data_IF_697370833675
#
_entry.id   IF_697370833675
#
_cell.length_a   1.000
_cell.length_b   1.000
_cell.length_c   1.000
_cell.angle_alpha   90.00
_cell.angle_beta   90.00
_cell.angle_gamma   90.00
#
_symmetry.space_group_name_H-M   'P 1'
#
loop_
_entity.id
_entity.type
_entity.pdbx_description
1 polymer ?
#
# COMPACT_ATOMS: atom_id res chain seq x y z
N UNK A 1 21.01 -14.87 7.01
CA UNK A 1 19.98 -13.72 8.24
C UNK A 1 19.58 -12.66 7.90
N UNK A 2 18.40 -13.39 8.30
CA UNK A 2 17.20 -12.14 7.43
C UNK A 2 17.40 -10.80 8.25
N UNK A 3 17.60 -9.49 7.61
CA UNK A 3 17.47 -8.32 8.06
C UNK A 3 16.47 -7.92 9.32
N UNK A 4 16.91 -7.05 10.13
CA UNK A 4 15.60 -6.99 11.72
C UNK A 4 14.54 -5.91 10.90
N UNK A 5 13.68 -5.91 10.22
CA UNK A 5 12.99 -5.16 10.11
C UNK A 5 12.25 -4.64 11.45
N UNK A 6 11.63 -3.32 11.55
CA UNK A 6 11.06 -2.22 12.97
C UNK A 6 9.45 -2.42 12.40
N UNK A 7 9.00 -2.12 13.41
CA UNK A 7 7.67 -1.77 13.60
C UNK A 7 7.45 -0.72 14.06
N UNK A 8 6.94 0.21 13.24
CA UNK A 8 6.76 2.04 13.25
C UNK A 8 5.88 2.04 14.22
N UNK A 9 4.62 0.75 13.53
CA UNK A 9 2.78 1.44 14.37
C UNK A 9 2.62 0.03 14.03
N UNK A 10 2.80 -0.69 15.74
CA UNK A 10 1.71 -1.68 16.06
C UNK A 10 0.37 -1.95 16.53
N UNK A 11 -0.18 -2.58 15.36
CA UNK A 11 -1.77 -2.81 15.77
C UNK A 11 -2.19 -2.79 17.63
N UNK A 12 -3.42 -2.50 17.71
CA UNK A 12 -3.69 -2.56 18.58
C UNK A 12 -3.66 -4.11 19.78
N UNK A 13 -2.96 -3.92 20.93
CA UNK A 13 -3.31 -5.43 21.86
C UNK A 13 -4.72 -5.69 21.84
N UNK A 14 -4.99 -7.06 21.48
CA UNK A 14 -6.76 -7.53 22.13
C UNK A 14 -6.78 -8.39 21.12
N UNK A 15 -6.46 -8.39 19.86
CA UNK A 15 -6.37 -9.87 19.07
C UNK A 15 -5.27 -9.39 17.99
N UNK A 16 -3.54 -9.97 18.09
CA UNK A 16 -2.80 -9.70 17.23
C UNK A 16 -2.82 -9.59 15.45
N UNK A 17 -3.93 -10.52 15.64
CA UNK A 17 -3.84 -11.28 14.44
C UNK A 17 -4.22 -10.86 13.20
N UNK A 18 -5.38 -10.09 13.20
CA UNK A 18 -5.63 -9.77 11.54
C UNK A 18 -5.76 -8.67 11.29
N UNK A 19 -5.18 -8.23 9.87
CA UNK A 19 -5.49 -7.29 9.14
C UNK A 19 -6.43 -6.81 8.12
N UNK A 20 -7.42 -6.58 7.79
CA UNK A 20 -8.34 -6.44 6.51
C UNK A 20 -7.24 -6.29 5.55
N UNK A 21 -6.22 -5.38 5.17
CA UNK A 21 -5.61 -5.33 4.26
C UNK A 21 -4.33 -4.76 4.70
N UNK A 22 -3.52 -5.02 3.71
CA UNK A 22 -1.60 -5.24 3.76
C UNK A 22 -1.57 -4.13 2.52
N UNK A 23 -1.36 -3.08 2.28
CA UNK A 23 -0.35 -2.21 1.43
C UNK A 23 0.72 -2.21 1.42
N UNK A 24 2.27 -2.72 0.69
CA UNK A 24 3.17 -2.98 0.13
C UNK A 24 4.26 -2.07 -0.65
N UNK A 25 4.77 -1.20 -0.02
CA UNK A 25 5.48 -0.61 -0.36
C UNK A 25 7.27 -0.52 -0.78
N UNK A 26 7.94 -0.78 -1.83
CA UNK A 26 9.54 -0.71 -1.86
C UNK A 26 10.13 0.07 -0.92
N UNK A 27 9.73 1.62 -0.29
CA UNK A 27 10.18 2.72 0.32
C UNK A 27 8.71 3.05 1.20
N UNK A 28 8.86 3.61 2.40
CA UNK A 28 8.25 4.83 2.95
C UNK A 28 8.08 6.22 1.89
N UNK A 29 6.24 6.18 1.53
CA UNK A 29 6.20 7.20 1.30
C UNK A 29 5.62 6.61 -0.13
N UNK A 30 5.37 5.40 -0.60
CA UNK A 30 5.13 4.58 -2.48
C UNK A 30 3.57 4.21 -1.80
N UNK A 31 2.95 4.05 -0.60
CA UNK A 31 2.00 3.76 -0.52
C UNK A 31 0.95 4.66 -0.72
N UNK A 32 1.03 6.12 0.22
CA UNK A 32 0.71 7.15 0.36
C UNK A 32 0.51 7.57 -1.15
N UNK A 33 1.54 8.00 -1.78
CA UNK A 33 1.56 8.33 -3.50
C UNK A 33 0.21 7.29 -4.22
N UNK A 34 0.75 6.11 -4.39
CA UNK A 34 0.01 4.84 -4.58
C UNK A 34 -1.96 4.89 -4.56
N UNK A 35 -1.89 4.75 -3.38
CA UNK A 35 -3.48 4.30 -2.78
C UNK A 35 -3.64 5.18 -1.45
N UNK A 36 -2.97 5.55 -1.07
CA UNK A 36 -3.00 6.44 0.22
C UNK A 36 -4.67 6.60 0.69
N UNK A 37 -5.59 7.43 -0.35
CA UNK A 37 -7.12 7.73 -0.40
C UNK A 37 -7.70 6.30 -0.43
N UNK A 38 -7.54 5.46 -1.18
CA UNK A 38 -8.03 4.40 -1.04
C UNK A 38 -8.04 3.72 0.48
N UNK A 39 -6.80 3.58 1.58
CA UNK A 39 -6.24 3.24 2.49
C UNK A 39 -7.16 4.05 3.40
N UNK A 40 -7.11 5.46 3.45
CA UNK A 40 -8.01 6.27 4.51
C UNK A 40 -9.14 5.86 4.30
N UNK A 41 -9.82 5.99 2.70
CA UNK A 41 -11.43 4.89 2.66
C UNK A 41 -11.56 3.76 3.18
N UNK A 42 -10.64 2.95 2.88
CA UNK A 42 -11.14 1.69 3.72
C UNK A 42 -11.20 1.70 5.17
N UNK A 43 -10.37 2.54 6.00
CA UNK A 43 -10.16 2.88 7.39
C UNK A 43 -11.48 4.06 7.93
N UNK A 44 -11.83 4.36 7.10
CA UNK A 44 -13.12 5.09 7.64
C UNK A 44 -14.18 3.99 7.33
N UNK A 45 -14.26 3.04 6.79
CA UNK A 45 -14.98 2.19 6.57
C UNK A 45 -15.35 0.96 7.35
N UNK A 46 -13.85 1.09 8.59
CA UNK A 46 -14.03 0.38 9.78
C UNK A 46 -12.78 -1.07 9.23
N UNK A 47 -12.23 -1.03 8.23
CA UNK A 47 -11.33 -1.93 8.46
C UNK A 47 -9.99 -1.64 8.99
N UNK A 48 -9.56 -2.67 9.06
CA UNK A 48 -7.93 -2.43 9.75
C UNK A 48 -6.81 -2.62 8.66
N UNK A 49 -6.20 -1.63 8.27
CA UNK A 49 -5.24 -1.39 7.63
C UNK A 49 -3.74 -1.63 8.03
N UNK A 50 -2.69 -2.34 7.36
CA UNK A 50 -1.49 -2.43 7.79
C UNK A 50 -0.66 -1.55 6.83
N UNK A 51 0.51 -1.42 6.63
CA UNK A 51 1.64 -0.91 5.72
C UNK A 51 2.80 -1.58 6.30
N UNK A 52 3.52 -2.06 5.00
CA UNK A 52 4.45 -2.80 5.11
C UNK A 52 5.53 -2.16 4.12
N UNK A 53 6.67 -1.66 4.42
CA UNK A 53 7.61 -1.05 3.72
C UNK A 53 8.66 -2.24 3.40
N UNK A 54 9.03 -2.40 2.01
CA UNK A 54 9.99 -3.42 2.08
C UNK A 54 11.55 -2.46 2.68
N UNK A 55 12.10 -1.65 2.32
CA UNK A 55 13.37 -0.73 3.00
C UNK A 55 13.10 0.03 4.20
N UNK A 56 13.71 1.10 4.54
CA UNK A 56 13.57 2.49 5.16
C UNK A 56 13.01 3.56 4.57
N UNK A 57 13.76 2.92 3.27
CA UNK A 57 14.10 4.40 2.23
C UNK A 57 15.20 5.09 2.09
N UNK A 58 16.46 5.00 2.94
CA UNK A 58 17.58 5.46 3.43
C UNK A 58 18.56 4.45 2.56
N UNK A 59 19.91 5.78 2.39
CA UNK A 59 19.70 6.80 2.62
C UNK A 59 18.95 7.60 1.71
N UNK A 60 18.63 8.75 2.08
CA UNK A 60 18.33 9.94 0.98
C UNK A 60 18.63 11.44 1.30
N UNK A 61 19.28 12.38 -0.05
CA UNK A 61 19.91 13.07 0.74
C UNK A 61 19.39 14.63 1.53
N UNK A 62 18.19 14.29 2.10
CA UNK A 62 17.18 15.51 3.26
C UNK A 62 17.11 14.86 3.93
N UNK A 63 17.15 13.93 4.54
CA UNK A 63 16.81 13.16 5.61
C UNK A 63 18.00 12.78 6.50
N UNK A 64 17.84 13.02 7.94
CA UNK A 64 18.82 12.91 8.97
C UNK A 64 19.44 11.27 9.07
N UNK A 65 18.49 10.45 8.30
CA UNK A 65 19.01 9.17 8.70
C UNK A 65 17.42 8.78 8.55
N UNK A 66 17.30 7.33 9.15
CA UNK A 66 16.45 6.24 9.48
C UNK A 66 15.08 7.17 10.59
N UNK A 67 15.80 7.06 11.37
CA UNK A 67 14.81 7.40 12.86
C UNK A 67 13.95 8.60 12.15
N UNK A 68 14.23 10.02 11.40
CA UNK A 68 13.15 10.33 10.29
C UNK A 68 12.65 10.41 9.85
N UNK A 69 12.91 9.09 8.64
CA UNK A 69 12.03 8.46 7.84
C UNK A 69 10.75 7.73 8.71
N UNK A 70 11.45 6.98 9.68
CA UNK A 70 10.25 6.46 10.52
C UNK A 70 9.48 7.15 11.33
N UNK A 71 9.83 8.54 11.67
CA UNK A 71 8.48 9.59 12.32
C UNK A 71 7.68 10.41 11.28
N UNK A 72 8.34 10.27 10.09
CA UNK A 72 7.52 10.92 8.76
C UNK A 72 6.61 9.53 8.42
N UNK A 73 6.93 8.20 8.55
CA UNK A 73 6.04 7.58 8.09
C UNK A 73 4.89 6.81 9.34
N UNK A 74 5.07 7.39 10.42
CA UNK A 74 4.36 7.18 11.52
C UNK A 74 3.12 8.51 11.53
N UNK A 75 3.69 9.39 11.26
CA UNK A 75 2.74 10.70 11.31
C UNK A 75 1.93 10.23 9.75
N UNK A 76 2.48 9.99 9.09
CA UNK A 76 1.95 9.50 7.50
C UNK A 76 0.75 8.23 7.52
N UNK A 77 1.26 7.48 8.42
CA UNK A 77 0.18 6.21 8.96
C UNK A 77 -0.96 6.98 9.51
N UNK A 78 -1.00 7.73 10.61
CA UNK A 78 -2.00 8.04 11.53
C UNK A 78 -2.60 8.98 10.79
N UNK A 79 -2.44 9.95 9.53
CA UNK A 79 -3.43 10.58 8.84
C UNK A 79 -3.78 9.90 7.98
N UNK A 80 -3.69 8.72 7.51
CA UNK A 80 -4.38 7.59 6.92
C UNK A 80 -5.24 6.51 7.55
N UNK A 81 -5.28 6.25 9.09
CA UNK A 81 -5.95 5.78 9.55
C UNK A 81 -5.63 4.73 9.70
N UNK A 82 -4.29 3.82 9.31
CA UNK A 82 -3.80 2.67 9.57
C UNK A 82 -3.21 2.81 10.99
N UNK A 83 -3.51 1.16 11.09
CA UNK A 83 -3.45 1.01 12.89
C UNK A 83 -1.94 -0.25 12.86
N UNK A 84 -1.05 -0.19 11.61
CA UNK A 84 0.12 -1.13 11.45
C UNK A 84 0.96 -0.64 10.90
N UNK A 85 1.99 -0.65 10.74
CA UNK A 85 3.33 -0.10 10.21
C UNK A 85 4.50 -0.85 10.47
N UNK A 86 5.29 -1.40 9.20
CA UNK A 86 6.62 -1.91 9.74
C UNK A 86 7.36 -1.95 8.58
N UNK A 87 8.71 -1.99 8.46
CA UNK A 87 9.71 -2.24 7.19
C UNK A 87 10.28 -3.27 7.42
N UNK A 88 10.58 -4.03 6.39
CA UNK A 88 11.36 -5.13 6.81
C UNK A 88 13.03 -5.00 6.16
N UNK A 89 13.52 -3.78 6.44
CA UNK A 89 14.90 -3.50 6.55
C UNK A 89 15.89 -4.19 5.70
N UNK A 90 15.20 -4.13 4.21
CA UNK A 90 15.91 -4.29 3.31
C UNK A 90 16.82 -3.46 3.03
N UNK A 91 18.09 -3.40 1.91
CA UNK A 91 18.96 -2.29 1.29
C UNK A 91 18.29 -1.41 0.36
N UNK A 92 18.19 -0.13 0.89
CA UNK A 92 17.09 1.03 -0.37
C UNK A 92 18.24 0.55 -1.43
N UNK A 93 18.02 0.57 -3.00
CA UNK A 93 18.40 0.67 -4.35
C UNK A 93 18.94 -0.43 -4.65
N UNK A 94 18.88 -1.86 -3.51
CA UNK A 94 19.46 -2.79 -3.69
C UNK A 94 18.81 -4.22 -3.61
N UNK A 95 16.48 -3.64 -3.62
CA UNK A 95 16.21 -4.79 -3.62
C UNK A 95 16.20 -5.55 -5.13
N UNK A 96 16.65 -6.68 -4.55
CA UNK A 96 16.54 -7.83 -5.82
C UNK A 96 15.41 -8.91 -5.37
N UNK A 97 14.41 -9.45 -5.98
CA UNK A 97 13.55 -10.22 -5.66
C UNK A 97 14.37 -11.66 -5.87
N UNK A 98 14.16 -12.06 -4.43
CA UNK A 98 15.00 -12.99 -3.32
C UNK A 98 14.78 -13.89 -2.69
N UNK A 99 14.55 -15.14 -2.23
CA UNK A 99 14.07 -15.91 -1.57
C UNK A 99 13.68 -15.34 -0.35
N UNK A 100 15.21 -14.64 0.46
CA UNK A 100 14.95 -14.44 1.47
C UNK A 100 13.53 -12.67 1.98
N UNK A 101 13.43 -11.78 0.71
CA UNK A 101 12.88 -11.27 1.07
C UNK A 101 11.68 -11.71 0.89
N UNK A 102 10.79 -12.65 -0.17
CA UNK A 102 9.73 -13.37 -0.42
C UNK A 102 9.38 -14.21 1.24
N UNK A 103 10.19 -14.72 1.78
CA UNK A 103 9.63 -15.31 2.96
C UNK A 103 9.47 -14.46 3.89
N UNK A 104 10.33 -13.39 4.49
CA UNK A 104 10.18 -12.02 5.22
C UNK A 104 8.35 -11.25 4.54
N UNK A 105 8.52 -10.96 3.52
CA UNK A 105 7.47 -10.90 3.44
C UNK A 105 6.03 -11.52 3.81
N UNK A 106 6.14 -13.00 3.16
CA UNK A 106 5.27 -13.98 3.44
C UNK A 106 4.63 -14.17 4.83
N UNK A 107 6.21 -13.69 5.78
CA UNK A 107 5.79 -14.20 6.88
C UNK A 107 4.93 -13.26 7.61
N UNK A 108 4.80 -11.72 7.29
CA UNK A 108 3.88 -10.76 7.96
C UNK A 108 1.77 -11.28 6.79
N UNK A 109 2.34 -11.55 5.92
CA UNK A 109 0.90 -12.24 5.10
C UNK A 109 -0.10 -13.35 6.40
N UNK A 110 1.26 -14.25 6.72
CA UNK A 110 0.76 -15.54 7.47
C UNK A 110 0.39 -14.80 9.10
N UNK A 111 0.88 -13.89 9.50
CA UNK A 111 1.09 -13.28 10.84
C UNK A 111 -0.56 -12.19 11.16
N UNK A 112 -0.83 -11.49 9.96
CA UNK A 112 -1.58 -10.83 9.86
C UNK A 112 -2.88 -11.30 8.94
N UNK A 113 -2.67 -12.10 8.44
CA UNK A 113 -3.42 -12.70 7.65
C UNK A 113 -4.60 -12.07 6.88
N UNK A 114 -4.12 -11.09 6.06
CA UNK A 114 -5.18 -10.05 4.91
C UNK A 114 -6.11 -10.29 4.24
N UNK A 115 -7.05 -10.01 3.88
CA UNK A 115 -7.92 -10.77 2.98
C UNK A 115 -7.75 -9.68 1.80
N UNK A 116 -6.93 -8.67 1.52
CA UNK A 116 -6.62 -7.86 0.72
C UNK A 116 -4.97 -7.44 1.01
N UNK A 117 -4.69 -7.91 -0.43
CA UNK A 117 -3.04 -6.95 -0.59
C UNK A 117 -2.82 -6.00 -1.64
N UNK A 118 -2.28 -4.94 -1.17
CA UNK A 118 -2.27 -3.96 -2.30
C UNK A 118 -0.04 -4.07 -2.57
N UNK A 119 -0.47 -4.07 -3.74
CA UNK A 119 0.76 -3.84 -4.25
C UNK A 119 1.71 -2.84 -5.22
N UNK A 120 2.99 -2.56 -5.12
CA UNK A 120 3.30 -1.71 -6.74
C UNK A 120 2.79 -2.83 -7.94
N UNK A 121 2.25 -1.74 -8.89
CA UNK A 121 1.97 -2.43 -10.20
C UNK A 121 2.37 -2.66 -11.49
N UNK A 122 3.92 -1.83 -11.27
CA UNK A 122 5.01 -1.80 -12.19
C UNK A 122 5.68 -1.11 -11.98
N UNK A 123 7.29 -1.02 -12.76
CA UNK A 123 8.32 -0.18 -12.69
C UNK A 123 7.93 1.19 -12.94
N UNK A 124 8.11 2.25 -11.89
CA UNK A 124 8.28 3.87 -11.78
C UNK A 124 9.07 4.37 -12.99
N UNK A 125 8.75 4.97 -14.55
CA UNK A 125 10.05 5.06 -14.80
C UNK A 125 10.41 6.28 -14.64
N UNK A 126 11.83 6.30 -14.32
CA UNK A 126 12.94 7.60 -13.92
C UNK A 126 13.16 7.68 -12.87
N UNK A 127 11.93 6.39 -11.92
CA UNK A 127 12.43 5.96 -10.63
C UNK A 127 12.88 5.10 -9.75
N UNK A 128 13.15 4.66 -8.83
CA UNK A 128 13.58 3.89 -8.21
C UNK A 128 13.54 2.25 -8.84
N UNK A 129 14.45 1.76 -9.28
CA UNK A 129 14.29 0.26 -9.82
C UNK A 129 13.62 -0.61 -8.60
N UNK A 130 13.94 -0.33 -7.44
CA UNK A 130 12.96 -0.84 -6.67
C UNK A 130 11.75 -1.21 -6.98
N UNK A 131 10.87 -0.68 -7.31
CA UNK A 131 9.21 -0.57 -7.69
C UNK A 131 9.16 -1.72 -8.49
N UNK A 132 9.84 -2.27 -9.49
CA UNK A 132 9.74 -3.34 -9.81
C UNK A 132 9.89 -4.86 -9.66
N UNK A 133 11.31 -4.29 -8.41
CA UNK A 133 11.55 -5.91 -7.69
C UNK A 133 10.28 -6.00 -6.36
N UNK A 134 9.61 -4.67 -6.11
CA UNK A 134 8.91 -4.84 -5.01
C UNK A 134 7.03 -5.54 -5.63
N UNK A 135 7.43 -5.00 -6.57
CA UNK A 135 6.33 -6.12 -7.45
C UNK A 135 6.23 -7.44 -7.37
N UNK A 136 7.48 -8.23 -7.97
CA UNK A 136 7.80 -9.15 -8.50
C UNK A 136 7.90 -10.29 -6.58
N UNK A 137 8.62 -9.33 -5.61
CA UNK A 137 8.39 -9.53 -4.24
C UNK A 137 7.04 -10.04 -3.96
N UNK A 138 6.58 -9.08 -3.62
CA UNK A 138 4.69 -9.17 -3.42
C UNK A 138 4.11 -10.06 -4.20
N UNK A 139 3.84 -10.09 -4.96
CA UNK A 139 3.12 -11.62 -6.21
C UNK A 139 4.00 -12.75 -5.42
N UNK A 140 4.83 -13.13 -5.43
CA UNK A 140 6.25 -14.10 -4.43
C UNK A 140 5.81 -14.62 -3.13
N UNK A 141 5.41 -13.30 -2.57
CA UNK A 141 5.37 -13.42 -1.05
C UNK A 141 3.44 -14.02 -0.85
N UNK A 142 2.51 -13.36 -1.86
CA UNK A 142 1.41 -14.10 -1.75
C UNK A 142 0.88 -15.02 -2.05
N UNK A 143 2.03 -16.21 -3.00
CA UNK A 143 2.25 -17.36 -3.23
C UNK A 143 2.70 -18.09 -2.21
N UNK A 144 3.84 -17.16 -1.43
CA UNK A 144 4.35 -18.38 -0.72
C UNK A 144 3.90 -18.65 0.55
N UNK A 145 2.91 -17.69 0.88
CA UNK A 145 2.13 -17.75 1.90
C UNK A 145 1.20 -18.16 2.50
N UNK A 146 0.53 -19.36 1.23
CA UNK A 146 -0.42 -20.46 1.36
C UNK A 146 0.66 -21.92 0.96
N UNK A 147 1.66 -21.85 1.38
CA UNK A 147 2.74 -23.17 0.92
C UNK A 147 2.10 -23.97 2.38
N UNK A 148 2.60 -25.20 2.02
CA UNK A 148 2.46 -26.22 3.02
C UNK A 148 3.96 -26.98 3.11
N UNK A 149 3.76 -27.56 4.63
CA UNK A 149 5.00 -28.46 4.42
C UNK A 149 6.36 -27.68 4.68
N UNK A 150 6.49 -26.62 4.60
CA UNK A 150 7.45 -25.10 5.24
C UNK A 150 7.53 -24.74 6.23
N UNK A 151 7.50 -25.87 7.38
CA UNK A 151 7.16 -25.28 8.66
C UNK A 151 8.37 -24.50 9.09
N UNK A 152 9.61 -25.69 8.84
CA UNK A 152 10.42 -24.83 9.31
C UNK A 152 10.96 -23.29 8.57
N UNK A 153 10.73 -22.96 7.51
CA UNK A 153 11.19 -21.34 6.82
C UNK A 153 9.97 -20.56 7.23
N UNK A 154 8.62 -21.13 7.99
CA UNK A 154 8.49 -20.11 8.10
C UNK A 154 7.97 -19.59 9.99
N UNK A 155 8.95 -20.89 10.28
CA UNK A 155 8.59 -20.38 12.01
C UNK A 155 7.42 -20.94 12.76
N UNK A 156 6.95 -21.96 12.09
CA UNK A 156 5.61 -22.20 12.47
C UNK A 156 4.47 -21.54 12.49
N UNK A 157 4.30 -20.10 11.67
CA UNK A 157 3.49 -19.78 11.66
C UNK A 157 2.31 -20.61 10.83
N UNK A 158 1.08 -20.25 10.87
CA UNK A 158 -0.01 -21.26 10.37
C UNK A 158 -0.16 -20.58 8.59
N UNK A 159 -0.46 -21.83 7.74
CA UNK A 159 -0.85 -21.40 6.48
C UNK A 159 -1.83 -20.31 6.13
N UNK A 160 -1.62 -19.07 5.22
CA UNK A 160 -2.36 -18.40 5.08
C UNK A 160 -2.50 -17.76 3.49
N UNK A 161 -3.43 -18.31 2.75
CA UNK A 161 -4.12 -17.71 1.71
C UNK A 161 -4.60 -16.24 0.88
N UNK A 162 -3.90 -15.40 0.32
CA UNK A 162 -4.43 -13.91 0.34
C UNK A 162 -5.64 -14.26 -0.68
N UNK A 163 -6.96 -13.95 -0.09
CA UNK A 163 -7.88 -13.85 -0.77
C UNK A 163 -7.52 -13.45 -2.04
N UNK A 164 -7.21 -12.20 -1.93
CA UNK A 164 -7.13 -11.06 -3.38
C UNK A 164 -5.86 -10.41 -3.59
N UNK A 165 -5.63 -9.72 -4.35
CA UNK A 165 -4.01 -9.12 -4.26
C UNK A 165 -4.75 -8.25 -5.37
N UNK A 166 -4.19 -6.75 -5.11
CA UNK A 166 -4.41 -5.87 -6.62
C UNK A 166 -3.29 -4.74 -6.53
N UNK A 167 -3.38 -4.95 -7.71
CA UNK A 167 -2.11 -3.37 -7.84
C UNK A 167 -2.28 -1.99 -7.41
N UNK A 168 -1.47 -1.42 -7.18
CA UNK A 168 -1.65 0.64 -7.02
C UNK A 168 -0.47 1.16 -8.24
N UNK A 169 -0.28 2.04 -8.91
CA UNK A 169 0.65 2.39 -9.21
C UNK A 169 1.09 4.10 -8.63
N UNK A 170 2.26 4.60 -9.06
CA UNK A 170 2.85 5.72 -8.90
C UNK A 170 3.09 6.33 -10.24
N UNK A 171 1.74 7.46 -10.30
CA UNK A 171 1.95 8.01 -11.19
C UNK A 171 2.27 9.47 -10.96
N UNK A 172 3.03 10.15 -11.96
CA UNK A 172 2.53 10.98 -12.52
C UNK A 172 1.95 10.60 -14.52
N UNK A 173 2.58 9.23 -14.91
CA UNK A 173 2.23 8.93 -16.03
C UNK A 173 0.73 8.37 -16.55
N UNK A 174 -0.02 8.17 -17.65
CA UNK A 174 -0.83 7.38 -17.30
C UNK A 174 -0.40 6.18 -17.18
N UNK A 175 -1.12 5.19 -16.11
CA UNK A 175 -1.03 4.08 -15.88
C UNK A 175 -0.53 2.89 -16.89
N UNK A 176 0.29 2.70 -17.28
CA UNK A 176 0.27 1.10 -18.15
C UNK A 176 -0.40 0.14 -17.29
N UNK A 177 -1.50 -0.46 -17.13
CA UNK A 177 -1.67 -1.71 -16.99
C UNK A 177 -1.14 -2.48 -17.33
N UNK A 178 -0.36 -3.92 -16.95
CA UNK A 178 -0.46 -4.86 -16.94
C UNK A 178 -0.99 -5.83 -18.01
N UNK A 179 -0.65 -6.11 -19.11
CA UNK A 179 -1.30 -7.35 -19.90
C UNK A 179 -2.39 -8.20 -19.00
N UNK A 180 -3.18 -8.65 -19.53
CA UNK A 180 -4.16 -9.39 -18.35
C UNK A 180 -4.92 -9.41 -17.35
N UNK A 181 -4.27 -7.55 -16.83
CA UNK A 181 -4.59 -7.51 -15.49
C UNK A 181 -6.04 -6.44 -16.03
N UNK A 182 -7.24 -6.66 -15.17
CA UNK A 182 -8.58 -5.73 -15.35
C UNK A 182 -8.35 -4.67 -14.08
N UNK A 183 -8.44 -3.50 -15.12
CA UNK A 183 -8.34 -2.35 -14.19
C UNK A 183 -10.15 -1.89 -13.38
N UNK A 184 -9.74 -0.99 -12.41
CA UNK A 184 -11.00 -0.89 -11.43
C UNK A 184 -10.03 0.92 -10.81
N UNK A 185 -11.40 1.62 -10.78
CA UNK A 185 -10.94 2.96 -10.07
C UNK A 185 -11.41 3.49 -8.73
N UNK A 186 -11.20 3.44 -7.95
CA UNK A 186 -11.93 3.65 -6.15
C UNK A 186 -11.84 4.97 -6.17
N UNK A 187 -13.10 5.15 -5.96
CA UNK A 187 -13.95 6.81 -6.04
C UNK A 187 -12.92 7.05 -4.53
N UNK A 188 -12.61 8.27 -4.87
CA UNK A 188 -11.47 8.42 -2.76
C UNK A 188 -11.91 10.44 -2.96
N UNK A 189 -13.31 10.91 -3.65
CA UNK A 189 -13.45 12.10 -3.58
C UNK A 189 -13.24 12.81 -2.07
N UNK A 190 -13.80 12.03 -1.21
CA UNK A 190 -14.14 12.38 0.13
C UNK A 190 -12.32 12.35 0.54
N UNK A 191 -11.37 11.59 0.31
CA UNK A 191 -10.25 11.26 0.65
C UNK A 191 -8.78 11.87 0.38
N UNK A 192 -9.23 12.63 -0.21
CA UNK A 192 -8.02 13.06 -1.27
C UNK A 192 -7.01 14.16 -0.39
N UNK A 193 -7.92 15.11 0.69
CA UNK A 193 -7.61 15.82 1.26
C UNK A 193 -6.34 15.10 1.89
N UNK A 194 -6.92 13.70 2.76
CA UNK A 194 -6.32 12.80 3.59
C UNK A 194 -5.08 12.33 2.95
N UNK A 195 -5.01 11.54 2.05
CA UNK A 195 -4.12 11.62 0.94
C UNK A 195 -2.94 12.49 0.75
N UNK A 196 -3.62 13.50 0.45
CA UNK A 196 -2.43 14.54 0.75
C UNK A 196 -1.79 15.37 1.40
N UNK A 197 -2.20 15.02 2.61
CA UNK A 197 -1.85 15.25 4.14
C UNK A 197 -0.71 14.07 4.12
N UNK A 198 -1.22 13.13 4.26
CA UNK A 198 0.12 11.66 4.66
C UNK A 198 1.22 12.58 3.54
N UNK A 199 1.09 12.51 2.63
CA UNK A 199 2.33 12.56 1.75
C UNK A 199 3.13 13.81 2.00
N UNK A 200 2.34 14.96 2.65
CA UNK A 200 3.09 16.04 3.03
C UNK A 200 3.52 15.50 4.52
N UNK A 201 3.65 15.17 5.62
CA UNK A 201 4.25 14.23 6.42
C UNK A 201 6.12 14.07 5.97
N UNK A 202 5.98 13.79 4.83
CA UNK A 202 7.33 13.00 4.29
C UNK A 202 8.05 14.33 3.96
N UNK A 203 8.69 15.52 5.05
CA UNK A 203 9.38 16.25 4.72
C UNK A 203 10.62 16.88 4.06
N UNK A 204 11.35 15.63 4.50
CA UNK A 204 12.43 15.23 4.08
C UNK A 204 12.38 14.49 2.53
N UNK A 205 11.38 14.26 1.84
CA UNK A 205 11.28 13.66 0.65
C UNK A 205 10.68 14.77 -0.33
N UNK A 206 9.60 15.73 0.19
CA UNK A 206 8.53 16.59 -0.50
C UNK A 206 8.92 18.02 0.43
N UNK A 207 10.02 18.32 0.05
CA UNK A 207 9.97 19.73 1.21
C UNK A 207 9.26 20.52 0.24
N UNK A 208 9.16 22.27 0.91
CA UNK A 208 8.11 23.40 -0.17
C UNK A 208 8.76 23.74 -1.48
N UNK A 209 9.79 23.50 -1.60
CA UNK A 209 10.43 23.02 -3.00
C UNK A 209 10.21 22.19 -3.90
N UNK A 210 9.16 21.29 -3.90
CA UNK A 210 8.75 19.89 -4.38
C UNK A 210 7.17 19.72 -4.70
N UNK A 211 6.91 21.38 -4.03
CA UNK A 211 5.32 21.21 -3.53
C UNK A 211 4.33 20.91 -5.30
N UNK A 212 4.92 21.04 -6.27
CA UNK A 212 4.84 20.50 -7.39
C UNK A 212 4.31 19.44 -7.57
N UNK A 213 5.03 18.33 -7.15
CA UNK A 213 4.29 16.56 -6.67
C UNK A 213 3.13 16.68 -6.10
N UNK A 214 2.69 17.44 -5.20
CA UNK A 214 1.32 17.29 -4.27
C UNK A 214 0.74 17.80 -5.47
N UNK A 215 0.43 18.80 -6.12
CA UNK A 215 -0.02 19.20 -7.40
C UNK A 215 -0.34 18.06 -8.50
N UNK A 216 0.89 17.55 -8.60
CA UNK A 216 0.73 16.45 -9.87
C UNK A 216 -0.05 14.77 -9.11
N UNK A 217 0.25 15.13 -7.95
CA UNK A 217 -0.51 13.53 -6.93
C UNK A 217 -1.98 13.70 -6.88
N UNK A 218 -2.68 15.04 -6.80
CA UNK A 218 -4.22 16.04 -7.26
C UNK A 218 -4.39 15.58 -8.53
N UNK A 219 -3.95 16.32 -9.24
CA UNK A 219 -4.05 15.80 -11.29
C UNK A 219 -4.34 14.67 -11.25
N UNK A 220 -3.46 13.84 -11.16
CA UNK A 220 -3.67 12.39 -11.09
C UNK A 220 -4.44 11.78 -10.56
N UNK A 221 -4.99 12.31 -9.61
CA UNK A 221 -6.34 11.65 -8.78
C UNK A 221 -7.71 12.28 -10.00
N UNK A 222 -7.55 13.29 -9.98
CA UNK A 222 -8.71 14.24 -10.10
C UNK A 222 -8.97 13.63 -12.21
N UNK A 223 -7.40 13.20 -12.93
CA UNK A 223 -7.51 12.13 -14.28
C UNK A 223 -8.03 11.16 -13.90
N UNK A 224 -8.20 10.48 -13.00
CA UNK A 224 -7.91 8.72 -12.76
C UNK A 224 -9.64 9.05 -12.73
N UNK A 225 -10.35 9.98 -11.52
CA UNK A 225 -11.23 9.93 -11.23
C UNK A 225 -12.59 10.37 -12.12
N UNK A 226 -11.87 11.19 -13.19
CA UNK A 226 -12.68 11.57 -14.50
C UNK A 226 -12.55 9.87 -15.33
N UNK A 227 -12.08 8.97 -15.84
CA UNK A 227 -12.33 7.75 -16.14
C UNK A 227 -13.07 7.06 -15.53
N UNK A 228 -13.26 7.11 -13.96
CA UNK A 228 -14.15 6.53 -13.08
C UNK A 228 -15.45 6.98 -12.95
N UNK A 229 -15.62 8.33 -13.52
CA UNK A 229 -17.18 8.98 -13.62
C UNK A 229 -17.29 9.86 -11.77
N UNK A 230 -16.00 10.27 -11.15
CA UNK A 230 -15.92 10.68 -9.90
C UNK A 230 -14.85 11.68 -10.07
N UNK A 231 -15.18 12.54 -8.63
CA UNK A 231 -13.98 13.64 -9.20
C UNK A 231 -12.57 13.37 -8.73
N UNK A 232 -12.11 12.60 -7.84
CA UNK A 232 -11.00 11.62 -7.69
C UNK A 232 -11.49 10.60 -7.17
N UNK A 233 -9.75 9.71 -8.18
CA UNK A 233 -10.28 8.35 -8.44
C UNK A 233 -8.90 8.02 -8.23
N UNK A 234 -8.20 6.62 -7.84
CA UNK A 234 -7.57 5.96 -7.53
C UNK A 234 -7.48 4.75 -8.03
N UNK A 235 -6.59 4.50 -8.96
CA UNK A 235 -6.30 3.02 -10.36
C UNK A 235 -5.66 2.02 -9.74
N UNK A 236 -6.52 0.81 -9.37
CA UNK A 236 -5.65 0.05 -9.02
C UNK A 236 -6.03 -1.04 -10.19
N UNK A 237 -5.21 -2.47 -9.89
CA UNK A 237 -5.66 -3.48 -11.18
C UNK A 237 -5.29 -4.44 -10.73
N UNK A 238 -6.17 -5.66 -10.94
CA UNK A 238 -6.42 -7.30 -10.71
C UNK A 238 -5.94 -8.30 -11.45
N UNK A 239 -5.08 -8.87 -11.24
CA UNK A 239 -4.49 -10.20 -12.28
C UNK A 239 -5.75 -11.18 -12.10
N UNK A 240 -6.87 -11.06 -11.19
CA UNK A 240 -8.14 -12.24 -11.07
C UNK A 240 -9.29 -11.44 -12.27
N UNK A 241 -9.82 -11.90 -12.79
CA UNK A 241 -11.24 -11.20 -13.15
C UNK A 241 -12.11 -11.07 -12.20
N UNK A 242 -12.86 -10.10 -11.77
CA UNK A 242 -13.61 -9.59 -10.62
C UNK A 242 -14.77 -10.60 -11.09
N UNK A 243 -15.39 -11.01 -9.84
CA UNK A 243 -16.76 -11.71 -10.10
C UNK A 243 -18.02 -11.11 -9.00
N UNK A 244 -18.67 -10.59 -9.16
CA UNK A 244 -19.63 -10.23 -8.49
C UNK A 244 -21.31 -10.89 -9.03
N UNK A 245 -21.79 -11.31 -7.46
CA UNK A 245 -23.48 -11.64 -7.80
C UNK A 245 -24.38 -10.61 -7.89
N UNK A 246 -23.34 -9.21 -7.12
CA UNK A 246 -24.47 -7.59 -7.43
C UNK A 246 -24.10 -6.39 -8.78
N UNK A 247 -24.61 -7.22 -9.82
CA UNK A 247 -24.12 -6.11 -10.80
C UNK A 247 -23.93 -4.92 -10.60
N UNK A 248 -25.54 -4.75 -10.49
CA UNK A 248 -25.88 -2.98 -9.55
C UNK A 248 -25.20 -2.56 -8.80
N UNK A 249 -24.68 -3.12 -7.73
CA UNK A 249 -23.83 -2.29 -7.00
C UNK A 249 -22.63 -2.18 -7.18
N UNK A 250 -22.23 -3.27 -7.88
CA UNK A 250 -20.79 -2.97 -8.41
C UNK A 250 -20.80 -1.39 -9.82
N UNK A 251 -21.54 -1.45 -10.40
CA UNK A 251 -21.53 -0.57 -11.59
C UNK A 251 -22.45 1.11 -10.95
N UNK A 252 -23.00 0.75 -10.10
CA UNK A 252 -23.87 2.08 -9.13
C UNK A 252 -23.69 2.44 -8.17
N UNK A 253 -22.01 2.05 -7.32
CA UNK A 253 -22.19 2.39 -5.89
C UNK A 253 -22.65 3.18 -5.18
N UNK A 254 -23.60 3.23 -4.15
CA UNK A 254 -24.24 4.16 -3.16
C UNK A 254 -23.93 4.87 -2.82
N UNK A 255 -23.85 6.14 -2.68
CA UNK A 255 -23.28 7.32 -1.57
C UNK A 255 -22.65 6.69 -0.44
N UNK A 256 -21.92 6.76 0.35
CA UNK A 256 -21.58 6.34 1.45
C UNK A 256 -22.26 7.06 2.54
N UNK A 257 -22.83 6.99 3.33
CA UNK A 257 -23.92 7.48 3.83
C UNK A 257 -23.09 8.76 4.86
N UNK A 258 -24.17 9.53 4.73
CA UNK A 258 -23.04 10.44 4.92
C UNK A 258 -23.42 10.87 6.55
N UNK A 259 -21.98 11.20 7.38
CA UNK A 259 -21.65 10.67 8.94
C UNK A 259 -22.70 11.45 9.79
N UNK A 260 -23.31 10.43 10.39
CA UNK A 260 -24.29 10.58 11.75
C UNK A 260 -24.05 12.49 12.37
N UNK A 261 -24.74 13.08 12.25
CA UNK A 261 -25.08 14.34 12.88
C UNK A 261 -25.25 13.89 14.59
N UNK A 262 -24.23 13.64 15.45
CA UNK A 262 -24.48 13.81 16.42
C UNK A 262 -24.93 15.26 16.93
N UNK A 263 -26.06 15.27 17.33
CA UNK A 263 -26.76 16.31 17.67
C UNK A 263 -26.53 16.57 19.13
#
# INVERSE_FOLDING_TARGET
>A
VLPQGTTILAAPEGNPGTLDVIAVGAHPDDVEIGCGGTLSLLAARGARIGIVDLTDGEPTPRSSGPEERMAEALAAAHALGVVHREHLGFPNRRLFDAFEIRVALARVFRRYRPRLVLGLGDRTPLASPDHAQALAITEAAVFYSRLCKWDDVFDGLPVHTVPQLLTYFLTPSIPQIPTGHFPLVVDIDGHLDRKLESIACYRSQFPPEKAHVHARVRASAEVVGAMGGCGAGELLASSRVPCTSDLLGLLFPQPAPAPAVTR
#
